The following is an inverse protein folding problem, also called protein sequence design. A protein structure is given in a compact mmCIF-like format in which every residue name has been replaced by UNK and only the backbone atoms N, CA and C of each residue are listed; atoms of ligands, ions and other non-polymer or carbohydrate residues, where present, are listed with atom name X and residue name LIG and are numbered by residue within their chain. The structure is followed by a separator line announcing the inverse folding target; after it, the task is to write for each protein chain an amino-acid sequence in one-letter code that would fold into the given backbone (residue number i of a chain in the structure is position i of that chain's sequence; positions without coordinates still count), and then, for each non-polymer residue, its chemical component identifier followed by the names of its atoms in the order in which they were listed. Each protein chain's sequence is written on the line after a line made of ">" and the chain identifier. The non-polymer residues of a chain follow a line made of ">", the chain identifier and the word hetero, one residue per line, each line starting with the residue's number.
data_IF_124526780563
#
_entry.id   IF_124526780563
#
_cell.length_a   1.000
_cell.length_b   1.000
_cell.length_c   1.000
_cell.angle_alpha   90.00
_cell.angle_beta   90.00
_cell.angle_gamma   90.00
#
_symmetry.space_group_name_H-M   'P 1'
#
loop_
_entity.id
_entity.type
_entity.pdbx_description
1 polymer ?
#
# COMPACT_ATOMS: atom_id res chain seq x y z
N UNK A 1 10.01 6.77 -18.30
CA UNK A 1 8.82 5.99 -18.10
C UNK A 1 7.14 6.36 -17.43
N UNK A 2 6.16 6.59 -18.40
CA UNK A 2 5.03 7.16 -17.68
C UNK A 2 4.83 6.38 -15.93
N UNK A 3 3.80 6.54 -15.03
CA UNK A 3 2.96 5.83 -14.41
C UNK A 3 2.17 5.30 -14.58
N UNK A 4 1.29 3.91 -13.92
CA UNK A 4 0.33 2.82 -14.76
C UNK A 4 1.22 1.42 -14.48
N UNK A 5 0.22 0.39 -15.59
CA UNK A 5 0.55 -0.47 -15.86
C UNK A 5 1.39 -1.17 -16.58
N UNK A 6 1.96 -1.72 -16.26
CA UNK A 6 3.24 -2.69 -17.47
C UNK A 6 3.70 -3.78 -17.46
N UNK A 7 4.05 -4.66 -18.21
CA UNK A 7 4.18 -5.87 -18.87
C UNK A 7 5.73 -6.11 -18.58
N UNK A 8 6.61 -6.60 -17.73
CA UNK A 8 7.60 -7.00 -17.84
C UNK A 8 7.90 -8.13 -18.24
N UNK A 9 8.41 -8.56 -19.82
CA UNK A 9 8.85 -10.15 -19.85
C UNK A 9 9.95 -10.70 -19.86
N UNK A 10 10.14 -11.60 -19.66
CA UNK A 10 11.00 -12.88 -19.77
C UNK A 10 11.34 -13.87 -21.17
N UNK A 11 12.39 -13.59 -21.58
CA UNK A 11 12.67 -14.39 -22.94
C UNK A 11 14.06 -15.43 -22.57
N UNK A 12 13.45 -16.52 -23.18
CA UNK A 12 15.13 -17.19 -23.00
C UNK A 12 15.02 -17.87 -24.51
N UNK A 13 15.84 -18.18 -24.94
CA UNK A 13 15.75 -18.61 -26.38
C UNK A 13 14.95 -18.28 -27.64
N UNK A 14 14.37 -16.94 -27.28
CA UNK A 14 13.26 -16.44 -28.04
C UNK A 14 11.81 -16.85 -27.61
N UNK A 15 11.73 -18.03 -26.65
CA UNK A 15 10.66 -18.40 -25.77
C UNK A 15 10.17 -17.45 -24.54
N UNK A 16 9.44 -16.86 -24.20
CA UNK A 16 8.69 -16.17 -23.64
C UNK A 16 8.44 -17.07 -22.37
N UNK A 17 8.81 -17.27 -20.72
CA UNK A 17 9.22 -17.85 -20.19
C UNK A 17 8.39 -17.29 -18.98
N UNK A 18 8.63 -16.15 -18.99
CA UNK A 18 7.88 -15.50 -17.29
C UNK A 18 7.01 -14.28 -18.06
N UNK A 19 6.13 -13.54 -17.64
CA UNK A 19 5.40 -12.45 -17.18
C UNK A 19 5.54 -11.82 -15.53
N UNK A 20 6.09 -10.89 -15.57
CA UNK A 20 5.79 -10.04 -14.46
C UNK A 20 4.44 -8.63 -14.89
N UNK A 21 3.49 -8.43 -13.86
CA UNK A 21 2.52 -7.43 -14.19
C UNK A 21 2.88 -6.57 -13.09
N UNK A 22 3.41 -5.52 -13.40
CA UNK A 22 3.94 -4.59 -12.05
C UNK A 22 3.03 -2.92 -12.41
N UNK A 23 2.80 -2.32 -11.54
CA UNK A 23 2.54 -0.75 -11.60
C UNK A 23 3.43 0.09 -11.19
N UNK A 24 3.54 1.05 -12.12
CA UNK A 24 4.81 1.84 -11.89
C UNK A 24 3.82 3.52 -10.81
N UNK A 25 4.40 3.70 -9.55
CA UNK A 25 3.42 4.46 -8.59
C UNK A 25 4.30 5.64 -8.35
N UNK A 26 3.88 6.88 -8.16
CA UNK A 26 4.68 7.98 -7.48
C UNK A 26 6.32 7.57 -6.83
N UNK A 27 5.82 6.87 -5.78
CA UNK A 27 6.77 6.31 -4.83
C UNK A 27 7.14 4.92 -4.72
N UNK A 28 7.07 4.00 -5.81
CA UNK A 28 7.30 2.67 -5.96
C UNK A 28 6.66 2.43 -6.91
N UNK A 29 7.36 1.21 -7.47
CA UNK A 29 7.33 -0.25 -8.28
C UNK A 29 6.50 -0.77 -7.19
N UNK A 30 5.26 -1.30 -8.07
CA UNK A 30 4.33 -2.71 -7.33
C UNK A 30 4.43 -3.80 -8.39
N UNK A 31 4.90 -4.80 -7.65
CA UNK A 31 4.47 -6.13 -7.90
C UNK A 31 2.95 -6.67 -7.72
N UNK A 32 2.43 -6.83 -9.08
CA UNK A 32 1.21 -7.20 -8.60
C UNK A 32 0.78 -8.51 -9.08
N UNK A 33 0.98 -8.96 -10.08
CA UNK A 33 1.24 -10.56 -10.51
C UNK A 33 2.79 -11.23 -11.26
N UNK A 34 2.59 -12.34 -10.46
CA UNK A 34 3.89 -13.54 -11.39
C UNK A 34 3.06 -14.16 -12.01
N UNK A 35 4.08 -14.86 -13.43
CA UNK A 35 3.26 -15.99 -13.80
C UNK A 35 4.58 -16.60 -14.82
N UNK A 36 4.84 -17.55 -14.93
CA UNK A 36 6.05 -18.55 -15.81
C UNK A 36 5.57 -20.00 -16.00
N UNK A 37 6.14 -20.30 -16.88
CA UNK A 37 6.44 -21.61 -17.16
C UNK A 37 6.91 -22.79 -16.52
N UNK A 38 6.13 -23.07 -15.79
CA UNK A 38 6.61 -24.46 -14.96
C UNK A 38 7.85 -25.13 -15.10
N UNK A 39 7.71 -25.29 -16.59
CA UNK A 39 9.24 -25.65 -16.81
C UNK A 39 10.56 -25.68 -16.78
N UNK A 40 10.42 -24.18 -16.26
CA UNK A 40 11.45 -23.60 -15.68
C UNK A 40 11.16 -22.66 -13.94
N UNK A 41 10.43 -23.73 -13.45
CA UNK A 41 10.54 -23.90 -12.31
C UNK A 41 12.10 -23.49 -11.54
N UNK A 42 12.77 -24.50 -11.90
CA UNK A 42 14.18 -24.68 -11.32
C UNK A 42 15.02 -23.22 -11.52
N UNK A 43 14.65 -22.38 -12.25
CA UNK A 43 15.20 -20.86 -12.22
C UNK A 43 15.04 -20.10 -11.23
N UNK A 44 13.81 -20.13 -10.47
CA UNK A 44 13.14 -19.46 -9.31
C UNK A 44 12.87 -18.14 -9.84
N UNK A 45 12.31 -18.23 -11.21
CA UNK A 45 12.38 -16.84 -11.40
C UNK A 45 11.19 -15.52 -10.70
N UNK A 46 10.59 -15.81 -9.92
CA UNK A 46 9.96 -15.25 -8.68
C UNK A 46 10.46 -14.43 -8.49
N UNK A 47 12.24 -14.94 -7.87
CA UNK A 47 13.26 -14.34 -7.18
C UNK A 47 13.95 -13.22 -7.82
N UNK A 48 14.25 -13.70 -9.26
CA UNK A 48 14.72 -13.11 -10.50
C UNK A 48 13.92 -12.12 -10.92
N UNK A 49 12.78 -12.38 -10.71
CA UNK A 49 11.66 -11.10 -10.99
C UNK A 49 11.83 -10.00 -10.35
N UNK A 50 12.11 -10.30 -8.55
CA UNK A 50 11.64 -9.26 -7.66
C UNK A 50 13.26 -8.60 -7.79
N UNK A 51 14.27 -9.03 -8.24
CA UNK A 51 16.05 -8.32 -8.37
C UNK A 51 15.71 -7.89 -9.48
N UNK A 52 14.70 -7.76 -10.69
CA UNK A 52 14.40 -6.84 -11.50
C UNK A 52 13.51 -5.87 -11.33
N UNK A 53 12.96 -6.28 -10.50
CA UNK A 53 11.83 -5.29 -10.34
C UNK A 53 12.72 -3.91 -9.12
N UNK A 54 13.81 -4.40 -8.46
CA UNK A 54 14.33 -3.69 -7.42
C UNK A 54 15.33 -2.84 -8.49
N UNK A 55 15.89 -3.74 -9.35
CA UNK A 55 16.65 -2.95 -10.15
C UNK A 55 16.21 -1.60 -10.59
N UNK A 56 15.28 -1.96 -11.48
CA UNK A 56 13.88 -1.01 -12.43
C UNK A 56 14.03 -0.21 -11.47
N UNK A 57 13.23 -0.38 -10.12
CA UNK A 57 13.33 0.84 -8.99
C UNK A 57 14.29 1.95 -8.99
N UNK A 58 15.30 1.35 -8.80
CA UNK A 58 16.40 2.03 -8.31
C UNK A 58 16.89 3.23 -9.94
N UNK A 59 16.84 2.36 -11.03
CA UNK A 59 16.71 3.27 -12.34
C UNK A 59 15.52 4.70 -12.04
N UNK A 60 14.52 4.13 -11.82
CA UNK A 60 13.43 4.73 -12.07
C UNK A 60 13.68 6.41 -11.11
N UNK A 61 14.52 5.79 -9.66
CA UNK A 61 14.41 6.94 -8.78
C UNK A 61 15.26 8.10 -9.32
N UNK A 62 16.56 7.77 -10.32
CA UNK A 62 17.25 8.78 -10.64
C UNK A 62 16.68 10.32 -11.58
N UNK A 63 15.68 9.36 -11.94
CA UNK A 63 14.36 10.65 -12.76
C UNK A 63 13.56 11.21 -11.70
N UNK A 64 13.12 10.50 -10.64
CA UNK A 64 11.85 10.47 -9.85
C UNK A 64 12.01 10.30 -8.43
N UNK A 65 12.41 11.40 -7.79
CA UNK A 65 13.41 11.21 -6.52
C UNK A 65 12.65 11.06 -5.66
N UNK A 66 10.87 10.54 -5.73
CA UNK A 66 10.04 10.45 -4.76
C UNK A 66 9.69 8.68 -4.73
N UNK A 67 10.02 8.15 -6.03
CA UNK A 67 9.90 6.77 -6.07
C UNK A 67 11.25 6.01 -5.73
N UNK A 68 11.08 5.65 -4.37
CA UNK A 68 12.20 4.93 -3.80
C UNK A 68 12.11 3.50 -3.41
N UNK A 69 10.66 3.36 -3.43
CA UNK A 69 10.29 1.72 -2.67
C UNK A 69 9.93 1.03 -3.83
N UNK A 70 10.18 -0.60 -3.25
CA UNK A 70 9.72 -1.57 -4.35
C UNK A 70 8.46 -2.48 -3.36
N UNK A 71 6.92 -2.32 -3.68
CA UNK A 71 6.19 -3.07 -3.03
C UNK A 71 6.10 -4.73 -3.81
N UNK A 72 6.23 -5.63 -2.54
CA UNK A 72 6.13 -6.81 -3.65
C UNK A 72 4.55 -7.35 -2.92
N UNK A 73 3.54 -6.30 -2.91
CA UNK A 73 2.50 -7.06 -2.17
C UNK A 73 2.61 -7.57 -1.05
N UNK A 74 1.90 -8.55 -0.54
CA UNK A 74 1.08 -8.74 0.83
C UNK A 74 2.61 -9.59 0.79
N UNK A 75 2.37 -10.18 2.24
CA UNK A 75 3.62 -10.88 3.48
C UNK A 75 2.45 -11.83 4.41
N UNK A 76 2.74 -13.00 3.74
CA UNK A 76 2.02 -14.08 4.92
C UNK A 76 3.22 -14.83 5.33
N UNK A 77 3.53 -14.27 6.81
CA UNK A 77 4.31 -15.03 7.73
C UNK A 77 4.39 -16.50 7.37
N UNK A 78 3.36 -17.46 7.80
CA UNK A 78 2.88 -18.40 7.60
C UNK A 78 3.05 -19.02 6.48
N UNK A 79 2.90 -18.76 5.48
CA UNK A 79 3.09 -19.04 4.09
C UNK A 79 4.49 -19.41 3.33
N UNK A 80 5.11 -20.51 3.21
CA UNK A 80 6.21 -20.85 2.50
C UNK A 80 6.63 -20.49 1.35
N UNK A 81 5.16 -20.41 0.35
CA UNK A 81 5.89 -19.45 -1.02
C UNK A 81 5.98 -17.99 -0.70
N UNK A 82 5.57 -17.23 0.49
CA UNK A 82 6.04 -15.96 0.56
C UNK A 82 7.37 -15.47 1.49
N UNK A 83 7.92 -16.30 1.96
CA UNK A 83 8.98 -16.26 2.44
C UNK A 83 10.04 -15.69 2.12
N UNK A 84 10.04 -16.01 0.81
CA UNK A 84 11.37 -14.98 -0.25
C UNK A 84 11.59 -13.68 -0.06
N UNK A 85 10.27 -13.39 -0.01
CA UNK A 85 10.18 -11.33 -0.09
C UNK A 85 10.58 -11.09 1.21
N UNK A 86 10.85 -11.88 2.57
CA UNK A 86 11.26 -10.93 3.46
C UNK A 86 13.00 -11.84 3.58
N UNK A 87 13.27 -12.45 2.42
CA UNK A 87 14.71 -12.72 2.17
C UNK A 87 15.69 -11.39 2.00
N UNK A 88 14.52 -10.60 1.53
CA UNK A 88 15.47 -9.42 0.55
C UNK A 88 15.52 -7.96 1.49
N UNK A 89 16.61 -7.95 1.29
CA UNK A 89 17.22 -6.90 2.76
C UNK A 89 17.36 -5.17 2.73
N UNK A 90 16.72 -4.65 2.84
CA UNK A 90 15.84 -4.40 4.19
C UNK A 90 14.35 -4.35 3.39
N UNK A 91 13.71 -5.23 4.03
CA UNK A 91 12.48 -4.92 3.82
C UNK A 91 11.44 -5.14 4.98
N UNK A 92 10.54 -3.82 4.87
CA UNK A 92 9.41 -3.43 5.68
C UNK A 92 8.58 -4.17 5.93
N UNK A 93 7.18 -4.20 7.05
CA UNK A 93 6.33 -4.63 6.61
C UNK A 93 5.53 -3.40 7.86
N UNK A 94 3.86 -3.34 6.88
CA UNK A 94 2.93 -2.53 7.76
C UNK A 94 2.20 -3.32 8.77
N UNK A 95 2.54 -2.25 10.17
CA UNK A 95 2.18 -2.57 11.03
C UNK A 95 0.46 -2.83 11.13
N UNK A 96 -0.33 -3.79 11.14
CA UNK A 96 -2.01 -3.69 11.09
C UNK A 96 -2.08 -3.16 11.90
N UNK A 97 -2.16 -2.26 13.24
CA UNK A 97 -2.54 -0.86 13.93
C UNK A 97 -2.55 -0.03 14.37
N UNK A 98 -1.13 0.38 13.42
CA UNK A 98 -0.86 1.79 13.49
C UNK A 98 -0.80 1.83 12.13
N UNK A 99 -0.51 1.04 11.05
CA UNK A 99 -0.15 1.57 9.76
C UNK A 99 0.83 2.96 9.73
N UNK A 100 2.29 2.17 9.87
CA UNK A 100 3.69 2.71 10.14
C UNK A 100 4.33 1.32 9.86
N UNK A 101 5.04 2.05 9.20
CA UNK A 101 6.29 0.61 8.39
C UNK A 101 7.36 0.17 9.23
N UNK A 102 7.65 -0.61 9.37
CA UNK A 102 8.21 -1.77 10.40
C UNK A 102 9.67 -2.35 9.55
N UNK A 103 10.79 -2.49 9.81
CA UNK A 103 11.73 -3.54 9.23
C UNK A 103 11.51 -4.91 9.90
N UNK A 104 11.26 -5.63 9.18
CA UNK A 104 11.58 -6.99 9.31
C UNK A 104 12.55 -7.87 9.69
N UNK A 105 13.08 -7.51 10.98
CA UNK A 105 13.83 -7.82 11.56
C UNK A 105 14.00 -9.35 12.03
N UNK A 106 14.75 -9.44 12.79
CA UNK A 106 14.43 -10.90 13.69
C UNK A 106 13.86 -11.22 14.96
N UNK A 107 13.50 -9.97 15.25
CA UNK A 107 12.45 -9.74 16.69
C UNK A 107 10.75 -9.71 16.37
N UNK A 108 10.80 -9.23 14.56
CA UNK A 108 9.52 -9.36 14.12
C UNK A 108 8.78 -10.77 13.99
N UNK A 109 10.03 -11.39 13.05
CA UNK A 109 10.06 -12.56 12.48
C UNK A 109 9.88 -13.75 13.69
N UNK A 110 10.49 -13.83 14.63
CA UNK A 110 10.53 -14.74 16.19
C UNK A 110 8.92 -14.18 16.31
N UNK A 111 8.35 -13.42 16.46
CA UNK A 111 7.08 -13.35 16.75
C UNK A 111 6.16 -13.50 16.44
N UNK A 112 6.41 -13.51 14.73
CA UNK A 112 5.37 -14.04 13.95
C UNK A 112 5.13 -15.54 13.76
N UNK A 113 6.02 -15.76 14.15
CA UNK A 113 6.58 -17.05 14.33
C UNK A 113 5.63 -17.98 15.41
N UNK A 114 5.28 -17.50 16.56
CA UNK A 114 4.75 -17.82 17.61
C UNK A 114 2.97 -17.70 17.19
N UNK A 115 2.43 -16.17 16.65
CA UNK A 115 1.28 -15.65 16.63
C UNK A 115 1.27 -14.91 15.24
N UNK A 116 0.09 -15.45 14.44
CA UNK A 116 0.36 -14.35 13.04
C UNK A 116 -0.34 -13.25 12.75
N UNK A 117 -1.08 -12.89 13.97
CA UNK A 117 -1.17 -11.65 13.99
C UNK A 117 -0.13 -10.68 15.47
N UNK A 118 0.09 -9.67 14.56
CA UNK A 118 1.28 -8.78 15.77
C UNK A 118 1.37 -7.36 16.21
N UNK A 119 1.19 -6.99 16.50
CA UNK A 119 1.96 -5.35 16.57
C UNK A 119 3.13 -5.17 16.41
N UNK A 120 3.70 -4.37 15.22
CA UNK A 120 4.78 -4.24 15.41
C UNK A 120 5.46 -3.05 15.71
N UNK A 121 4.72 -1.62 16.49
CA UNK A 121 4.85 -0.59 16.47
C UNK A 121 5.60 -0.83 18.13
N UNK A 122 6.76 -0.77 18.70
CA UNK A 122 6.81 -0.37 19.95
C UNK A 122 6.15 0.39 21.30
N UNK A 123 5.83 1.36 20.70
CA UNK A 123 5.01 1.87 21.46
C UNK A 123 3.36 1.44 21.78
N UNK A 124 2.71 1.23 22.60
CA UNK A 124 1.66 0.80 23.23
C UNK A 124 0.44 1.81 22.66
N UNK A 125 0.86 2.96 23.20
CA UNK A 125 0.05 4.11 22.94
C UNK A 125 -0.24 4.57 21.19
N UNK A 126 0.79 4.02 20.85
CA UNK A 126 0.50 4.66 19.09
C UNK A 126 -0.29 4.53 18.53
N UNK A 127 -0.71 5.20 18.02
CA UNK A 127 -2.10 5.32 16.79
C UNK A 127 -1.72 5.57 15.52
N UNK A 128 -2.59 5.47 14.51
CA UNK A 128 -2.29 5.64 13.19
C UNK A 128 -2.27 6.79 12.95
N UNK A 129 -1.44 7.65 12.78
CA UNK A 129 -0.91 9.07 11.55
C UNK A 129 -2.26 9.59 10.91
N UNK A 130 -2.67 9.03 10.23
CA UNK A 130 -3.89 9.47 9.26
C UNK A 130 -5.21 8.98 10.09
N UNK A 131 -5.39 8.55 11.16
CA UNK A 131 -6.73 9.04 12.13
C UNK A 131 -6.98 10.12 12.28
N UNK A 132 -8.39 9.90 11.81
CA UNK A 132 -9.51 11.19 12.15
C UNK A 132 -9.23 11.82 13.50
N UNK A 133 -9.56 13.08 13.52
CA UNK A 133 -9.42 13.97 14.90
C UNK A 133 -11.17 14.60 14.61
N UNK A 134 -11.93 14.55 15.49
CA UNK A 134 -13.52 14.90 15.25
C UNK A 134 -13.11 16.62 14.72
N UNK A 135 -12.18 17.46 15.08
CA UNK A 135 -12.32 18.56 14.01
C UNK A 135 -11.86 18.18 12.70
N UNK A 136 -11.46 17.30 12.25
CA UNK A 136 -11.24 17.18 10.52
C UNK A 136 -11.93 16.62 9.82
N UNK A 137 -13.23 16.26 10.56
CA UNK A 137 -14.43 15.94 10.05
C UNK A 137 -14.99 16.88 9.31
N UNK A 138 -15.09 18.45 9.79
CA UNK A 138 -15.54 19.62 9.24
C UNK A 138 -14.63 19.69 8.11
N UNK A 139 -13.67 19.16 7.71
CA UNK A 139 -12.94 19.92 6.19
C UNK A 139 -12.97 18.92 5.10
N UNK A 140 -13.86 17.70 5.19
CA UNK A 140 -14.26 16.36 4.44
C UNK A 140 -15.18 17.81 3.25
N UNK A 141 -14.76 17.04 2.54
CA UNK A 141 -15.93 17.68 1.09
C UNK A 141 -17.28 17.17 0.47
N UNK A 142 -18.27 17.83 1.02
CA UNK A 142 -19.70 17.69 0.48
C UNK A 142 -19.98 18.36 -0.98
N UNK A 143 -20.39 17.22 -1.74
CA UNK A 143 -21.69 17.92 -2.76
C UNK A 143 -22.74 18.37 -2.46
N UNK A 144 -23.52 19.20 -2.39
CA UNK A 144 -24.57 19.01 -2.25
C UNK A 144 -25.08 20.58 -2.82
N UNK A 145 -26.50 20.34 -3.46
CA UNK A 145 -27.19 21.41 -4.42
C UNK A 145 -25.91 21.59 -5.68
N UNK A 146 -25.33 20.88 -6.05
CA UNK A 146 -24.10 20.87 -7.22
C UNK A 146 -22.71 21.98 -6.90
N UNK A 147 -23.00 22.28 -5.35
CA UNK A 147 -21.93 22.80 -5.03
C UNK A 147 -21.00 21.84 -4.42
N UNK A 148 -19.32 22.39 -4.40
CA UNK A 148 -18.56 21.32 -3.17
C UNK A 148 -18.25 22.41 -2.18
N UNK A 149 -18.76 21.73 -0.67
CA UNK A 149 -18.01 22.67 -0.02
C UNK A 149 -17.75 21.88 1.50
N UNK A 150 -17.07 22.70 2.16
CA UNK A 150 -16.88 21.95 3.26
C UNK A 150 -18.05 21.05 4.31
N UNK A 151 -17.87 19.95 4.89
CA UNK A 151 -19.05 19.70 5.90
C UNK A 151 -18.96 20.20 6.84
N UNK A 152 -17.99 21.55 7.50
CA UNK A 152 -18.48 22.22 8.51
C UNK A 152 -19.05 23.60 7.68
N UNK A 153 -19.55 24.11 6.64
CA UNK A 153 -20.36 24.62 5.82
C UNK A 153 -21.56 24.65 5.51
N UNK A 154 -21.49 22.85 5.38
CA UNK A 154 -22.95 22.02 4.65
C UNK A 154 -23.33 22.19 6.23
N UNK A 155 -23.16 21.97 7.28
CA UNK A 155 -24.39 21.85 8.73
C UNK A 155 -24.86 22.78 8.75
N UNK A 156 -24.34 24.43 8.24
CA UNK A 156 -25.05 25.75 8.33
C UNK A 156 -26.48 25.90 7.66
N UNK A 157 -26.58 24.70 6.44
CA UNK A 157 -27.49 24.12 5.47
C UNK A 157 -28.50 23.16 6.01
N UNK A 158 -28.12 22.69 6.71
CA UNK A 158 -28.69 21.20 7.17
C UNK A 158 -29.45 20.93 8.62
N UNK A 159 -30.65 20.37 8.74
CA UNK A 159 -31.03 20.39 10.25
C UNK A 159 -30.56 19.78 10.85
N UNK A 160 -29.76 18.15 10.44
CA UNK A 160 -29.15 16.75 11.08
C UNK A 160 -27.72 17.12 10.96
N UNK A 161 -27.56 16.69 12.41
CA UNK A 161 -25.99 16.55 12.55
C UNK A 161 -25.54 15.04 11.95
N UNK A 162 -25.30 15.03 10.98
CA UNK A 162 -24.32 14.15 10.48
C UNK A 162 -22.63 13.55 11.06
N UNK A 163 -22.41 14.47 11.81
CA UNK A 163 -21.36 14.18 12.16
C UNK A 163 -20.74 13.22 12.48
N UNK A 164 -21.38 12.20 13.12
CA UNK A 164 -20.94 11.40 13.71
C UNK A 164 -21.06 9.84 12.34
N UNK A 165 -21.60 9.97 11.22
CA UNK A 165 -21.42 9.17 10.26
C UNK A 165 -20.10 9.86 9.32
N UNK A 166 -19.73 10.91 9.26
CA UNK A 166 -19.25 11.91 8.65
C UNK A 166 -17.55 11.48 9.64
N UNK A 167 -17.42 11.24 10.81
CA UNK A 167 -16.58 10.57 11.50
C UNK A 167 -16.41 8.89 11.69
N UNK A 168 -16.94 8.39 11.70
CA UNK A 168 -17.10 6.94 10.95
C UNK A 168 -16.60 6.76 9.50
N UNK A 169 -17.18 7.55 8.76
CA UNK A 169 -16.59 7.34 7.32
C UNK A 169 -14.84 7.34 7.23
N UNK A 170 -14.73 8.84 7.53
CA UNK A 170 -13.31 9.35 8.28
C UNK A 170 -12.34 8.19 8.42
N UNK A 171 -12.99 7.55 9.65
CA UNK A 171 -11.90 6.42 10.07
C UNK A 171 -12.20 5.25 9.66
N UNK A 172 -12.77 4.98 8.11
CA UNK A 172 -12.69 4.13 7.32
C UNK A 172 -11.55 4.03 5.92
N UNK A 173 -12.43 5.62 6.09
CA UNK A 173 -10.49 5.83 4.95
C UNK A 173 -9.26 6.32 5.31
N UNK A 174 -9.34 6.79 6.41
CA UNK A 174 -8.39 7.95 6.51
C UNK A 174 -8.50 9.10 6.66
N UNK A 175 -7.58 10.16 7.42
CA UNK A 175 -8.20 11.59 6.97
C UNK A 175 -7.63 12.32 5.89
N UNK A 176 -6.49 11.79 5.52
CA UNK A 176 -5.72 12.13 4.23
C UNK A 176 -6.88 11.89 2.59
N UNK A 177 -7.09 10.53 3.16
CA UNK A 177 -8.08 10.51 1.47
C UNK A 177 -9.18 11.30 1.61
N UNK A 178 -10.03 11.24 3.24
CA UNK A 178 -11.66 11.61 3.22
C UNK A 178 -11.42 13.42 3.06
N UNK A 179 -10.31 13.81 2.89
CA UNK A 179 -10.26 14.92 2.77
C UNK A 179 -10.61 15.77 1.59
N UNK A 180 -9.83 14.80 0.50
CA UNK A 180 -9.51 14.49 -1.22
C UNK A 180 -10.77 14.13 -1.70
N UNK A 181 -11.44 12.98 -1.24
CA UNK A 181 -12.76 12.60 -1.41
C UNK A 181 -13.85 13.58 -1.61
N UNK A 182 -14.82 13.55 -2.57
CA UNK A 182 -16.30 14.14 -2.08
C UNK A 182 -17.41 13.23 -1.90
N UNK A 183 -17.91 13.30 -0.88
CA UNK A 183 -19.01 12.58 -0.14
C UNK A 183 -20.70 13.62 -0.93
N UNK A 184 -21.05 12.59 -2.12
CA UNK A 184 -22.00 13.49 -2.17
C UNK A 184 -23.51 13.58 -1.14
N UNK A 185 -24.48 14.73 -1.28
CA UNK A 185 -25.32 14.49 -0.43
C UNK A 185 -26.44 15.14 -0.99
N UNK A 186 -27.68 14.74 -1.13
CA UNK A 186 -29.05 14.82 -2.18
C UNK A 186 -30.30 15.46 -1.55
#
# INVERSE_FOLDING_TARGET
>A
MGYGSFHQQYWLDSCLIAVAVIDILPQCVSSVYFFYDPDFAFLSLGTYASLQELALTRELQKSTSDLSNYYMGFYIHSCPKMRYKGKLYPSYLLCPETYTWHLLDDSIRNRLDVESYQRFHSNPDAKDPDMMQNNDVLLIKVLYGRNIMHFGNYMEHSDSDDTEEMLEYGNLVGRTCARRMVIFRG
#
